data_IF_046467388870
#
_entry.id   IF_046467388870
#
_cell.length_a   1.000
_cell.length_b   1.000
_cell.length_c   1.000
_cell.angle_alpha   90.00
_cell.angle_beta   90.00
_cell.angle_gamma   90.00
#
_symmetry.space_group_name_H-M   'P 1'
#
loop_
_entity.id
_entity.type
_entity.pdbx_description
1 polymer ?
#
# COMPACT_ATOMS: atom_id res chain seq x y z
N UNK A 1 -24.73 -28.22 10.43
CA UNK A 1 -25.11 -26.86 11.12
C UNK A 1 -24.96 -25.69 10.30
N UNK A 2 -25.16 -25.17 9.17
CA UNK A 2 -24.84 -24.14 8.92
C UNK A 2 -24.91 -23.06 9.86
N UNK A 3 -23.83 -22.66 9.94
CA UNK A 3 -24.08 -20.75 11.13
C UNK A 3 -24.47 -19.72 10.19
N UNK A 4 -25.67 -19.34 10.28
CA UNK A 4 -25.91 -18.19 9.69
C UNK A 4 -25.20 -16.90 10.63
N UNK A 5 -24.09 -16.26 9.63
CA UNK A 5 -23.68 -15.13 10.14
C UNK A 5 -24.81 -13.92 10.82
N UNK A 6 -24.67 -13.30 11.76
CA UNK A 6 -25.26 -12.61 12.16
C UNK A 6 -25.42 -10.86 11.11
N UNK A 7 -26.62 -10.55 10.42
CA UNK A 7 -26.90 -9.81 9.83
C UNK A 7 -26.72 -8.29 10.36
N UNK A 8 -25.70 -7.74 9.76
CA UNK A 8 -25.14 -6.15 10.35
C UNK A 8 -26.67 -5.28 10.38
N UNK A 9 -26.98 -4.83 11.69
CA UNK A 9 -28.22 -4.51 12.01
C UNK A 9 -28.23 -2.93 11.12
N UNK A 10 -29.92 -2.42 10.73
CA UNK A 10 -29.46 -0.97 10.31
C UNK A 10 -29.17 0.54 10.95
N UNK A 11 -28.29 0.12 12.49
CA UNK A 11 -28.08 0.76 13.06
C UNK A 11 -26.73 0.75 12.99
N UNK A 12 -25.80 -0.23 12.60
CA UNK A 12 -24.71 -0.39 12.29
C UNK A 12 -24.16 -0.33 10.36
N UNK A 13 -25.42 -0.37 10.04
CA UNK A 13 -25.36 0.36 8.40
C UNK A 13 -25.04 1.75 8.03
N UNK A 14 -26.27 2.25 8.97
CA UNK A 14 -26.57 3.99 9.24
C UNK A 14 -24.62 4.36 9.52
N UNK A 15 -24.26 3.83 10.76
CA UNK A 15 -23.00 4.10 11.13
C UNK A 15 -21.75 3.95 10.29
N UNK A 16 -21.80 2.83 9.86
CA UNK A 16 -20.97 2.62 8.53
C UNK A 16 -21.11 4.15 7.40
N UNK A 17 -22.23 3.91 6.50
CA UNK A 17 -22.61 5.02 5.96
C UNK A 17 -21.97 6.01 6.15
N UNK A 18 -22.20 6.87 7.84
CA UNK A 18 -22.09 8.26 7.99
C UNK A 18 -20.41 8.30 8.37
N UNK A 19 -19.57 6.92 8.52
CA UNK A 19 -18.15 7.09 8.12
C UNK A 19 -18.10 7.69 6.98
N UNK A 20 -18.52 6.51 5.92
CA UNK A 20 -17.75 6.90 4.72
C UNK A 20 -18.18 7.79 3.77
N UNK A 21 -19.22 8.72 4.55
CA UNK A 21 -19.19 10.33 3.92
C UNK A 21 -18.15 10.98 4.96
N UNK A 22 -18.32 10.86 6.17
CA UNK A 22 -17.22 11.42 6.62
C UNK A 22 -15.74 11.59 6.47
N UNK A 23 -14.89 10.26 5.36
CA UNK A 23 -14.32 9.95 5.12
C UNK A 23 -14.01 10.67 3.59
N UNK A 24 -14.77 10.47 3.31
CA UNK A 24 -14.66 11.22 1.53
C UNK A 24 -14.70 12.27 1.53
N UNK A 25 -15.44 13.70 3.03
CA UNK A 25 -15.31 14.82 2.96
C UNK A 25 -13.92 14.88 3.47
N UNK A 26 -13.41 13.89 4.46
CA UNK A 26 -11.98 14.24 4.76
C UNK A 26 -10.96 14.20 3.60
N UNK A 27 -11.15 13.45 2.60
CA UNK A 27 -10.23 13.08 1.41
C UNK A 27 -10.15 14.39 0.90
N UNK A 28 -11.20 15.04 -0.16
CA UNK A 28 -11.49 16.43 -0.46
C UNK A 28 -11.08 17.36 0.57
N UNK A 29 -10.90 17.69 1.41
CA UNK A 29 -10.37 18.90 2.23
C UNK A 29 -8.84 18.07 2.23
N UNK A 30 -8.32 17.20 2.39
CA UNK A 30 -6.95 16.55 2.12
C UNK A 30 -6.25 17.03 0.90
N UNK A 31 -7.22 16.88 -0.10
CA UNK A 31 -6.64 17.14 -1.69
C UNK A 31 -6.90 18.72 -1.66
N UNK A 32 -7.32 19.50 -0.85
CA UNK A 32 -7.56 20.90 -1.68
C UNK A 32 -6.80 21.62 -0.57
N UNK A 33 -6.93 20.83 1.32
CA UNK A 33 -5.84 21.93 1.78
C UNK A 33 -4.35 21.23 2.70
N UNK A 34 -4.29 19.79 2.16
CA UNK A 34 -2.91 18.96 2.81
C UNK A 34 -3.47 18.89 4.40
N UNK A 35 -2.39 17.64 4.22
CA UNK A 35 -2.62 17.24 5.59
C UNK A 35 -2.67 18.48 6.99
N UNK A 36 -2.14 19.26 7.03
CA UNK A 36 -1.93 20.62 8.16
C UNK A 36 -2.96 21.18 8.52
N UNK A 37 -3.52 21.33 7.45
CA UNK A 37 -4.99 21.79 7.44
C UNK A 37 -6.17 20.92 8.02
N UNK A 38 -6.16 19.63 8.02
CA UNK A 38 -6.72 18.64 8.32
C UNK A 38 -7.37 18.49 9.67
N UNK A 39 -8.29 18.71 10.18
CA UNK A 39 -8.81 18.93 11.77
C UNK A 39 -10.43 18.65 12.14
N UNK A 40 -10.90 18.14 12.50
CA UNK A 40 -12.32 17.34 13.22
C UNK A 40 -12.73 18.41 12.79
N UNK A 41 -12.94 20.31 13.54
CA UNK A 41 -13.37 21.46 13.31
C UNK A 41 -13.92 21.35 11.35
N UNK A 42 -12.74 21.71 10.39
CA UNK A 42 -12.94 21.44 9.01
C UNK A 42 -13.80 20.91 8.98
N UNK A 43 -13.49 19.64 8.93
CA UNK A 43 -14.24 18.05 8.34
C UNK A 43 -15.84 18.07 8.82
N UNK A 44 -16.28 18.46 10.25
CA UNK A 44 -17.41 18.56 11.09
C UNK A 44 -18.37 19.90 10.00
N UNK A 45 -17.72 21.23 9.42
CA UNK A 45 -18.07 21.82 8.72
C UNK A 45 -18.61 21.78 7.67
N UNK A 46 -17.86 20.92 6.95
CA UNK A 46 -18.35 20.59 5.45
C UNK A 46 -18.86 19.87 5.27
N UNK A 47 -18.99 18.44 6.32
CA UNK A 47 -20.21 17.65 6.22
C UNK A 47 -21.49 17.65 6.80
N UNK A 48 -21.76 19.04 7.60
CA UNK A 48 -22.78 19.54 8.17
C UNK A 48 -23.17 19.15 9.48
N UNK A 49 -21.90 18.74 10.29
CA UNK A 49 -22.62 18.37 11.64
C UNK A 49 -21.91 19.23 12.80
N UNK A 50 -22.20 18.99 13.80
CA UNK A 50 -21.51 19.97 14.76
C UNK A 50 -20.07 19.10 14.97
N UNK A 51 -19.42 19.88 15.85
CA UNK A 51 -17.78 19.16 16.28
C UNK A 51 -18.23 17.89 17.31
N UNK A 52 -19.18 18.32 17.68
CA UNK A 52 -19.39 17.39 18.94
C UNK A 52 -20.10 15.80 18.40
N UNK A 53 -21.19 16.00 17.37
CA UNK A 53 -21.22 14.98 16.63
C UNK A 53 -19.93 14.29 16.16
N UNK A 54 -19.42 14.98 15.18
CA UNK A 54 -18.17 14.14 14.71
C UNK A 54 -17.29 13.35 15.80
N UNK A 55 -16.87 13.93 16.84
CA UNK A 55 -16.59 13.58 18.04
C UNK A 55 -17.33 11.66 18.79
N UNK A 56 -18.15 11.37 18.33
CA UNK A 56 -19.00 10.43 18.35
C UNK A 56 -18.19 9.12 17.44
N UNK A 57 -17.58 9.81 16.66
CA UNK A 57 -17.11 9.13 14.93
C UNK A 57 -15.66 8.92 15.57
N UNK A 58 -14.90 9.98 15.20
CA UNK A 58 -13.66 10.41 15.46
C UNK A 58 -12.66 10.45 17.08
N UNK A 59 -12.35 9.87 17.57
CA UNK A 59 -11.85 10.71 19.43
C UNK A 59 -11.12 11.87 18.74
N UNK A 60 -10.38 11.97 18.03
CA UNK A 60 -9.65 12.49 17.63
C UNK A 60 -8.93 13.01 16.44
N UNK A 61 -8.33 13.75 15.79
CA UNK A 61 -8.28 14.24 14.32
C UNK A 61 -6.67 12.88 14.43
N UNK A 62 -6.05 12.50 15.16
CA UNK A 62 -5.00 11.01 14.72
C UNK A 62 -6.27 9.53 14.74
N UNK A 63 -7.35 9.67 15.10
CA UNK A 63 -8.16 8.62 14.64
C UNK A 63 -9.11 9.14 13.47
N UNK A 64 -9.13 10.61 13.14
CA UNK A 64 -9.41 10.74 11.69
C UNK A 64 -8.06 10.41 10.65
N UNK A 65 -6.80 10.62 10.92
CA UNK A 65 -5.93 10.40 10.33
C UNK A 65 -5.40 8.87 10.07
N UNK A 66 -5.68 7.85 11.22
CA UNK A 66 -6.10 6.45 10.98
C UNK A 66 -6.83 5.98 10.14
N UNK A 67 -7.67 6.27 10.56
CA UNK A 67 -8.85 5.95 9.30
C UNK A 67 -8.77 6.37 7.76
N UNK A 68 -8.27 7.33 7.45
CA UNK A 68 -7.62 7.85 6.55
C UNK A 68 -6.25 6.87 5.76
N UNK A 69 -5.57 6.45 6.45
CA UNK A 69 -4.59 5.73 5.97
C UNK A 69 -5.33 4.07 5.78
N UNK A 70 -6.15 3.69 6.49
CA UNK A 70 -6.70 2.42 6.51
C UNK A 70 -7.16 2.13 5.25
N UNK A 71 -8.36 3.34 4.80
CA UNK A 71 -8.89 3.54 3.75
C UNK A 71 -8.02 3.45 2.44
N UNK A 72 -6.89 4.53 2.42
CA UNK A 72 -5.95 4.61 1.40
C UNK A 72 -5.42 3.17 0.88
N UNK A 73 -5.06 2.70 2.39
CA UNK A 73 -4.18 1.51 1.91
C UNK A 73 -5.40 0.23 0.93
N UNK A 74 -6.83 -0.06 1.95
CA UNK A 74 -7.23 -0.84 1.42
C UNK A 74 -7.74 -0.50 0.42
N UNK A 75 -8.00 0.65 -0.19
CA UNK A 75 -8.14 1.03 -2.07
C UNK A 75 -7.65 1.02 -2.52
N UNK A 76 -5.88 1.04 -2.19
CA UNK A 76 -4.65 0.59 -3.17
C UNK A 76 -4.48 -0.84 -3.19
N UNK A 77 -5.12 -1.94 -2.36
CA UNK A 77 -4.80 -3.08 -2.06
C UNK A 77 -5.96 -3.86 -3.06
N UNK A 78 -7.03 -3.61 -3.10
CA UNK A 78 -8.17 -3.58 -3.85
C UNK A 78 -7.86 -3.29 -5.47
N UNK A 79 -7.21 -2.56 -5.76
CA UNK A 79 -6.35 -2.03 -6.89
C UNK A 79 -5.47 -3.12 -7.63
N UNK A 80 -4.24 -3.19 -6.88
CA UNK A 80 -3.34 -4.24 -6.99
C UNK A 80 -4.08 -5.57 -7.01
N UNK A 81 -4.93 -6.07 -6.15
CA UNK A 81 -5.67 -7.53 -6.17
C UNK A 81 -6.20 -7.34 -7.59
N UNK A 82 -7.05 -6.85 -7.73
CA UNK A 82 -7.69 -6.73 -8.74
C UNK A 82 -6.67 -7.13 -10.25
N UNK A 83 -5.92 -6.28 -10.31
CA UNK A 83 -4.95 -6.02 -11.51
C UNK A 83 -4.26 -7.50 -11.65
N UNK A 84 -3.91 -8.22 -10.09
CA UNK A 84 -3.07 -9.46 -10.14
C UNK A 84 -4.17 -10.56 -10.87
N UNK A 85 -5.37 -10.41 -10.34
CA UNK A 85 -6.26 -11.55 -10.89
C UNK A 85 -6.75 -11.18 -12.32
N UNK A 86 -6.80 -10.16 -12.50
CA UNK A 86 -6.97 -9.49 -14.10
C UNK A 86 -6.07 -10.30 -15.54
N UNK A 87 -4.97 -10.09 -14.53
CA UNK A 87 -3.30 -10.51 -15.62
C UNK A 87 -3.34 -12.06 -15.13
N UNK A 88 -3.75 -12.91 -14.37
CA UNK A 88 -3.65 -14.43 -13.97
C UNK A 88 -3.22 -15.11 -14.70
N UNK A 89 -3.88 -15.15 -15.94
CA UNK A 89 -2.99 -16.20 -16.85
C UNK A 89 -1.70 -15.36 -17.95
N UNK A 90 -0.90 -14.09 -16.96
CA UNK A 90 -0.09 -13.39 -18.24
C UNK A 90 1.60 -14.26 -17.80
N UNK A 91 2.23 -14.15 -18.72
CA UNK A 91 3.62 -14.18 -18.39
C UNK A 91 3.89 -13.57 -16.58
N UNK A 92 5.17 -14.36 -16.28
CA UNK A 92 5.39 -14.07 -14.88
C UNK A 92 5.61 -11.88 -15.11
N UNK A 93 6.50 -11.81 -16.32
CA UNK A 93 7.03 -10.61 -16.10
C UNK A 93 6.01 -9.81 -16.31
N UNK A 94 5.24 -10.18 -17.20
CA UNK A 94 4.22 -9.29 -17.93
C UNK A 94 3.21 -8.82 -16.55
N UNK A 95 2.81 -10.28 -15.58
CA UNK A 95 2.09 -9.87 -14.36
C UNK A 95 2.75 -9.02 -13.47
N UNK A 96 4.02 -9.21 -12.84
CA UNK A 96 4.79 -7.99 -12.42
C UNK A 96 4.88 -6.28 -12.97
N UNK A 97 4.78 -6.59 -14.03
CA UNK A 97 4.54 -5.22 -14.57
C UNK A 97 3.06 -4.40 -14.92
N UNK A 98 2.22 -5.41 -14.88
CA UNK A 98 0.69 -5.05 -14.62
C UNK A 98 0.09 -4.26 -13.40
N UNK A 99 0.52 -5.06 -12.06
CA UNK A 99 0.56 -4.26 -11.32
C UNK A 99 1.41 -3.37 -10.01
N UNK A 100 2.55 -3.43 -10.83
CA UNK A 100 3.71 -2.30 -10.56
C UNK A 100 2.39 -1.11 -11.23
N UNK A 101 2.49 -1.10 -12.55
CA UNK A 101 1.94 -0.08 -12.82
C UNK A 101 0.21 0.54 -12.48
N UNK A 102 -0.40 -0.54 -12.34
CA UNK A 102 -1.72 0.24 -11.30
C UNK A 102 -1.22 0.28 -10.28
N UNK A 103 -0.04 0.24 -9.31
CA UNK A 103 0.43 0.95 -8.21
C UNK A 103 0.82 2.38 -8.45
N UNK A 104 1.65 2.65 -9.58
CA UNK A 104 1.62 3.85 -10.07
C UNK A 104 0.84 4.96 -10.82
N UNK A 105 -0.59 4.11 -11.35
CA UNK A 105 -1.63 5.12 -11.95
C UNK A 105 -2.64 5.43 -10.50
N UNK A 106 -2.64 4.55 -9.71
CA UNK A 106 -3.29 5.09 -8.55
C UNK A 106 -2.36 6.14 -7.50
N UNK A 107 -1.62 6.14 -7.69
CA UNK A 107 -0.60 7.11 -6.88
C UNK A 107 -0.68 8.39 -7.66
N UNK A 108 -0.78 8.11 -8.76
CA UNK A 108 -0.68 9.30 -9.34
C UNK A 108 -2.25 10.31 -9.51
N UNK A 109 -3.46 8.95 -9.67
CA UNK A 109 -4.59 9.87 -9.62
C UNK A 109 -4.71 10.24 -8.15
N UNK A 110 -4.38 9.76 -7.00
CA UNK A 110 -4.59 9.51 -5.19
C UNK A 110 -3.97 10.84 -4.75
N UNK A 111 -3.15 11.42 -5.55
CA UNK A 111 -1.72 11.84 -4.98
C UNK A 111 -1.95 12.70 -3.35
N UNK A 112 -2.54 13.07 -3.14
CA UNK A 112 -2.72 13.76 -1.27
C UNK A 112 -2.96 12.44 -0.99
N UNK A 113 -3.91 11.45 -0.90
CA UNK A 113 -3.74 10.45 -0.66
C UNK A 113 -2.36 9.93 -0.39
N UNK A 114 -2.17 9.23 -1.31
CA UNK A 114 -0.96 8.57 -1.86
C UNK A 114 0.55 9.42 -1.11
N UNK A 115 0.11 10.56 -0.82
CA UNK A 115 1.59 11.34 -0.18
C UNK A 115 0.98 11.33 1.80
N UNK A 116 -0.10 11.07 1.58
CA UNK A 116 -0.42 10.60 3.06
C UNK A 116 -0.09 9.54 3.77
N UNK A 117 -0.31 7.98 2.83
CA UNK A 117 0.24 7.15 3.08
C UNK A 117 2.24 6.93 3.26
N UNK A 118 2.73 7.41 2.38
CA UNK A 118 4.63 6.98 1.87
C UNK A 118 5.17 8.56 1.38
N UNK A 119 4.10 9.80 1.83
CA UNK A 119 4.97 11.13 1.73
C UNK A 119 5.54 11.40 3.33
N UNK A 120 5.99 12.71 3.52
CA UNK A 120 6.50 13.37 4.75
C UNK A 120 5.67 12.98 5.97
N UNK A 121 6.50 12.32 6.77
CA UNK A 121 5.68 12.11 8.31
C UNK A 121 4.91 13.32 8.67
N UNK A 122 3.55 12.95 9.21
CA UNK A 122 2.72 14.29 9.71
C UNK A 122 3.18 14.60 11.14
N UNK A 123 3.63 15.19 11.37
CA UNK A 123 4.19 16.04 12.53
C UNK A 123 3.20 15.79 13.96
N UNK A 124 3.48 15.14 14.89
CA UNK A 124 2.64 14.86 16.07
C UNK A 124 1.72 13.52 15.84
N UNK A 125 1.88 13.19 14.63
CA UNK A 125 0.79 11.56 14.58
C UNK A 125 2.07 10.90 14.51
N UNK A 126 1.58 9.52 14.93
CA UNK A 126 2.59 8.07 15.19
C UNK A 126 1.22 6.67 14.95
N UNK A 127 1.21 6.63 13.44
CA UNK A 127 0.60 5.22 13.31
C UNK A 127 0.41 4.24 14.45
N UNK A 128 -0.78 4.09 15.14
CA UNK A 128 -0.45 2.59 16.10
C UNK A 128 -0.17 1.47 15.59
N UNK A 129 0.58 0.91 15.85
CA UNK A 129 1.33 -0.29 15.17
C UNK A 129 0.58 -1.47 15.14
N UNK A 130 -0.99 -1.62 15.48
CA UNK A 130 -1.50 -2.74 15.19
C UNK A 130 -3.27 -1.72 14.78
N UNK A 131 -4.33 -2.52 14.90
CA UNK A 131 -5.26 -2.25 14.03
C UNK A 131 -5.59 -2.03 12.65
N UNK A 132 -6.34 -1.12 12.13
CA UNK A 132 -7.38 -1.23 10.88
C UNK A 132 -6.59 -1.12 9.71
N UNK A 133 -5.52 0.36 10.00
CA UNK A 133 -4.43 0.98 9.36
C UNK A 133 -3.27 0.02 9.09
N UNK A 134 -2.44 -0.85 10.32
CA UNK A 134 -1.46 -1.75 9.71
C UNK A 134 -2.12 -3.20 9.27
N UNK A 135 -3.18 -3.42 9.31
CA UNK A 135 -4.11 -4.38 8.18
C UNK A 135 -4.05 -4.33 7.42
N UNK A 136 -4.69 -3.33 7.31
CA UNK A 136 -4.66 -2.69 5.21
C UNK A 136 -3.73 -2.32 5.02
N UNK A 137 -2.48 -1.45 5.19
CA UNK A 137 -1.00 -1.86 4.70
C UNK A 137 -0.47 -3.04 4.26
N UNK A 138 -0.77 -4.31 5.43
CA UNK A 138 -0.25 -5.84 5.02
C UNK A 138 -0.85 -5.75 3.79
N UNK A 139 -2.59 -5.63 3.51
CA UNK A 139 -2.97 -6.28 2.35
C UNK A 139 -2.34 -5.36 1.33
N UNK A 140 -1.49 -4.31 1.05
CA UNK A 140 -0.38 -3.94 0.01
C UNK A 140 0.28 -4.92 -0.15
N UNK A 141 1.15 -5.28 0.66
CA UNK A 141 2.40 -6.21 1.06
C UNK A 141 2.01 -7.56 -0.06
N UNK A 142 1.07 -7.90 0.88
CA UNK A 142 0.95 -9.17 0.51
C UNK A 142 0.21 -9.45 -0.80
N UNK A 143 -0.60 -8.17 -1.69
CA UNK A 143 -0.73 -8.29 -2.97
C UNK A 143 0.56 -7.91 -4.06
N UNK A 144 1.74 -7.42 -3.50
CA UNK A 144 2.74 -7.44 -4.07
C UNK A 144 3.65 -8.72 -4.08
N UNK A 145 3.92 -9.49 -2.66
CA UNK A 145 4.33 -10.51 -2.48
C UNK A 145 3.71 -11.69 -3.19
N UNK A 146 2.29 -11.65 -3.34
CA UNK A 146 1.79 -12.63 -4.21
C UNK A 146 2.36 -13.14 -5.79
N UNK A 147 2.61 -11.69 -6.34
CA UNK A 147 2.83 -11.58 -7.64
C UNK A 147 4.32 -11.63 -7.90
N UNK A 148 5.07 -11.15 -6.80
CA UNK A 148 6.80 -11.64 -6.62
C UNK A 148 7.09 -13.26 -6.71
N UNK A 149 6.14 -13.24 -6.01
CA UNK A 149 6.56 -14.91 -5.73
C UNK A 149 5.80 -16.13 -6.46
N UNK A 150 4.67 -15.51 -7.07
CA UNK A 150 4.10 -16.07 -8.17
C UNK A 150 4.72 -17.52 -8.94
N UNK A 151 4.65 -18.98 -8.60
CA UNK A 151 4.81 -19.91 -9.04
C UNK A 151 6.68 -20.36 -8.27
N UNK A 152 7.13 -19.39 -7.70
CA UNK A 152 8.27 -20.15 -6.98
C UNK A 152 8.06 -21.12 -5.38
N UNK A 153 8.39 -22.47 -5.63
CA UNK A 153 8.67 -23.40 -4.77
C UNK A 153 9.09 -22.59 -3.42
N UNK A 154 9.04 -23.54 -2.53
CA UNK A 154 9.09 -23.13 -0.68
C UNK A 154 10.72 -23.29 -0.83
N UNK A 155 10.96 -24.22 -1.68
CA UNK A 155 12.46 -24.40 -2.09
C UNK A 155 13.01 -23.28 -2.74
N UNK A 156 12.71 -23.00 -3.46
CA UNK A 156 13.37 -21.62 -4.22
C UNK A 156 13.45 -20.36 -3.21
N UNK A 157 12.48 -19.98 -2.50
CA UNK A 157 12.47 -19.17 -1.45
C UNK A 157 12.99 -19.41 -0.57
N UNK A 158 13.33 -20.39 0.18
CA UNK A 158 14.35 -21.05 0.62
C UNK A 158 15.63 -21.16 0.58
N UNK A 159 15.79 -20.87 -0.63
CA UNK A 159 17.18 -20.77 -1.67
C UNK A 159 18.08 -19.14 -1.89
N UNK A 160 16.89 -18.51 -1.65
CA UNK A 160 17.26 -17.04 -2.18
C UNK A 160 18.31 -16.82 -1.30
N UNK A 161 19.80 -15.88 -1.55
CA UNK A 161 20.95 -15.96 -0.97
C UNK A 161 20.57 -14.38 -0.34
N UNK A 162 21.24 -14.56 1.07
CA UNK A 162 21.48 -13.24 2.18
C UNK A 162 21.74 -12.38 0.85
N UNK A 163 21.59 -10.81 0.34
CA UNK A 163 22.59 -9.76 -0.18
C UNK A 163 23.55 -9.12 0.79
N UNK A 164 24.05 -9.58 1.57
CA UNK A 164 24.76 -9.07 2.86
C UNK A 164 25.97 -10.73 3.28
N UNK A 165 27.20 -10.00 3.45
CA UNK A 165 27.94 -10.97 4.22
C UNK A 165 28.03 -10.24 6.08
N UNK A 166 27.63 -9.32 6.08
CA UNK A 166 27.08 -8.86 7.85
C UNK A 166 26.24 -9.87 8.65
N UNK A 167 26.77 -10.37 9.63
CA UNK A 167 26.30 -11.20 10.57
C UNK A 167 24.93 -10.01 11.34
N UNK A 168 25.30 -8.85 11.39
CA UNK A 168 24.50 -8.26 12.08
C UNK A 168 22.97 -8.19 11.55
N UNK A 169 23.30 -7.68 10.30
CA UNK A 169 22.26 -6.97 9.09
C UNK A 169 21.32 -8.69 8.87
N UNK A 170 21.98 -9.85 8.64
CA UNK A 170 21.99 -11.12 8.68
C UNK A 170 20.87 -11.03 9.67
N UNK A 171 20.88 -11.44 11.10
CA UNK A 171 19.99 -11.46 11.80
C UNK A 171 18.81 -10.84 12.00
N UNK A 172 19.02 -9.34 11.69
CA UNK A 172 17.96 -8.01 11.73
C UNK A 172 17.31 -8.79 11.02
N UNK A 173 17.52 -9.58 9.35
CA UNK A 173 16.31 -9.86 8.41
C UNK A 173 15.77 -10.83 8.59
N UNK A 174 16.77 -11.70 9.81
CA UNK A 174 15.86 -12.46 9.96
C UNK A 174 14.86 -12.78 11.05
N UNK A 175 15.28 -11.90 11.68
CA UNK A 175 13.85 -11.32 12.83
C UNK A 175 12.47 -10.80 12.45
N UNK A 176 12.86 -10.06 10.92
CA UNK A 176 12.25 -9.19 10.40
C UNK A 176 11.14 -10.08 9.32
N UNK A 177 11.56 -11.36 8.76
CA UNK A 177 10.84 -12.06 8.22
C UNK A 177 9.98 -13.03 9.31
N UNK A 178 10.50 -13.75 10.26
CA UNK A 178 10.22 -14.31 11.36
C UNK A 178 8.48 -13.40 11.99
N UNK A 179 9.02 -11.98 12.02
CA UNK A 179 7.81 -11.17 12.59
C UNK A 179 6.67 -10.68 11.46
N UNK A 180 7.14 -10.66 10.23
CA UNK A 180 6.06 -9.66 9.41
C UNK A 180 5.86 -10.88 8.30
N UNK A 181 6.61 -11.70 7.57
CA UNK A 181 6.40 -12.21 6.72
C UNK A 181 7.01 -13.97 7.18
N UNK A 182 6.31 -14.92 7.68
CA UNK A 182 7.10 -16.06 8.84
C UNK A 182 7.31 -17.29 7.26
N UNK A 183 6.56 -17.50 5.87
CA UNK A 183 6.90 -18.01 4.74
C UNK A 183 8.26 -17.42 3.93
N UNK A 184 8.59 -16.27 3.91
CA UNK A 184 9.92 -16.06 3.11
C UNK A 184 11.26 -16.33 4.20
N UNK A 185 12.24 -16.76 3.44
CA UNK A 185 13.43 -16.60 3.96
C UNK A 185 14.09 -15.35 4.11
N UNK A 186 15.44 -14.87 4.79
CA UNK A 186 15.91 -13.67 4.90
C UNK A 186 16.09 -13.07 3.87
N UNK A 187 16.93 -14.03 2.31
CA UNK A 187 16.90 -13.36 1.26
C UNK A 187 16.21 -12.99 0.68
N UNK A 188 14.59 -14.01 0.30
CA UNK A 188 13.63 -13.59 -0.17
C UNK A 188 12.64 -12.45 0.93
N UNK A 189 13.06 -11.53 1.97
CA UNK A 189 12.42 -10.66 2.56
C UNK A 189 12.99 -9.47 1.46
N UNK A 190 14.58 -9.71 2.09
CA UNK A 190 15.52 -8.54 1.34
C UNK A 190 15.43 -8.20 -0.08
N UNK A 191 14.81 -9.46 -0.86
CA UNK A 191 14.32 -9.22 -2.28
C UNK A 191 13.17 -8.34 -2.90
N UNK A 192 12.42 -8.76 -2.05
CA UNK A 192 11.19 -8.34 -1.82
C UNK A 192 11.30 -6.77 -1.25
N UNK A 193 11.90 -6.41 -0.18
CA UNK A 193 12.11 -5.19 -0.10
C UNK A 193 13.44 -4.44 -1.10
N UNK A 194 14.30 -5.01 -2.05
CA UNK A 194 14.66 -4.34 -3.11
C UNK A 194 14.27 -4.03 -4.24
N UNK A 195 13.11 -4.90 -4.46
CA UNK A 195 11.82 -5.50 -5.56
C UNK A 195 10.88 -3.44 -5.58
N UNK A 196 10.20 -3.60 -4.05
CA UNK A 196 9.39 -2.43 -4.06
C UNK A 196 10.25 -1.29 -3.81
N UNK A 197 11.40 -1.42 -3.09
CA UNK A 197 12.22 -0.26 -3.35
C UNK A 197 12.70 0.33 -4.31
N UNK A 198 12.86 -0.34 -5.64
CA UNK A 198 13.19 0.03 -7.28
C UNK A 198 11.75 0.80 -7.72
N UNK A 199 10.70 -0.15 -7.53
CA UNK A 199 8.86 0.25 -7.86
C UNK A 199 8.79 1.98 -6.91
N UNK A 200 8.88 1.84 -5.67
CA UNK A 200 8.26 2.74 -5.39
C UNK A 200 9.15 4.28 -5.28
N UNK A 201 10.35 4.19 -5.53
CA UNK A 201 10.98 5.34 -5.59
C UNK A 201 11.01 6.08 -7.40
N UNK A 202 10.73 4.78 -8.07
CA UNK A 202 10.39 5.40 -9.42
C UNK A 202 9.17 6.00 -9.56
N UNK A 203 7.90 5.98 -8.66
CA UNK A 203 6.85 6.12 -8.70
C UNK A 203 6.74 7.53 -7.75
N UNK A 204 7.69 7.62 -6.78
CA UNK A 204 7.95 8.87 -5.52
C UNK A 204 8.40 9.96 -6.89
N UNK A 205 9.43 9.48 -7.65
CA UNK A 205 10.21 10.60 -8.33
C UNK A 205 9.25 11.29 -9.33
N UNK A 206 8.21 10.24 -10.22
CA UNK A 206 7.59 10.75 -11.01
C UNK A 206 6.13 11.68 -10.23
N UNK A 207 5.76 11.07 -8.95
CA UNK A 207 4.73 11.56 -8.56
C UNK A 207 5.11 13.18 -7.73
N UNK A 208 6.40 13.17 -7.59
CA UNK A 208 7.14 14.59 -7.17
C UNK A 208 8.08 15.15 -8.45
N UNK A 209 6.78 14.82 -9.36
CA UNK A 209 7.88 15.46 -10.84
C UNK A 209 9.35 15.77 -10.94
N UNK A 210 10.20 14.96 -10.68
CA UNK A 210 11.50 14.88 -10.60
C UNK A 210 12.16 14.54 -11.84
N UNK A 211 10.91 13.54 -12.19
CA UNK A 211 11.12 13.22 -14.06
C UNK A 211 10.52 13.65 -14.94
N UNK A 212 9.93 15.06 -14.67
CA UNK A 212 9.16 15.61 -15.43
C UNK A 212 9.83 16.14 -16.83
N UNK A 213 11.15 15.73 -16.85
CA UNK A 213 12.02 16.08 -18.56
C UNK A 213 11.41 14.92 -19.55
N UNK A 214 10.49 13.66 -18.78
CA UNK A 214 10.47 12.89 -19.49
C UNK A 214 9.05 13.16 -20.16
N UNK A 215 8.69 13.48 -21.42
CA UNK A 215 7.28 14.07 -21.77
C UNK A 215 6.83 12.91 -22.30
N UNK A 216 5.06 13.26 -22.07
CA UNK A 216 4.13 12.64 -22.60
C UNK A 216 4.13 11.03 -21.92
N UNK A 217 3.85 10.22 -22.94
CA UNK A 217 4.22 8.37 -23.06
C UNK A 217 5.19 8.24 -22.33
N UNK A 218 6.65 9.17 -22.51
CA UNK A 218 7.89 8.26 -22.37
C UNK A 218 7.92 8.03 -20.93
N UNK A 219 7.79 8.71 -19.96
CA UNK A 219 7.48 8.58 -18.53
C UNK A 219 6.48 7.10 -18.33
N UNK A 220 6.04 6.87 -18.72
CA UNK A 220 5.18 5.11 -18.89
C UNK A 220 6.23 4.22 -19.39
N UNK A 221 6.38 5.04 -20.57
CA UNK A 221 7.41 3.48 -21.38
C UNK A 221 8.74 3.23 -20.35
N UNK A 222 9.31 4.07 -19.83
CA UNK A 222 10.56 4.43 -18.77
C UNK A 222 9.80 3.21 -17.81
N UNK A 223 9.18 3.98 -16.97
CA UNK A 223 8.84 3.08 -16.10
C UNK A 223 8.61 1.33 -16.57
N UNK A 224 7.77 1.28 -17.23
CA UNK A 224 7.60 0.06 -18.29
C UNK A 224 8.86 -0.70 -18.19
N UNK A 225 9.64 -0.30 -19.22
CA UNK A 225 10.98 -0.68 -19.31
C UNK A 225 11.74 -0.93 -17.82
N UNK A 226 11.79 -0.15 -16.92
CA UNK A 226 12.49 -0.49 -15.25
C UNK A 226 11.95 -1.76 -15.03
N UNK A 227 10.81 -2.24 -15.15
CA UNK A 227 9.97 -3.04 -14.39
C UNK A 227 10.07 -4.28 -15.36
N UNK A 228 9.78 -4.27 -16.32
CA UNK A 228 10.54 -5.61 -17.42
C UNK A 228 12.00 -5.61 -17.32
N UNK A 229 13.26 -5.40 -16.67
CA UNK A 229 14.03 -5.35 -16.17
C UNK A 229 14.11 -6.13 -14.63
N UNK A 230 13.63 -5.84 -13.56
CA UNK A 230 13.42 -6.04 -12.42
C UNK A 230 12.37 -7.70 -12.27
N UNK A 231 11.41 -7.47 -13.26
CA UNK A 231 10.79 -8.85 -13.33
C UNK A 231 11.64 -9.79 -13.85
N UNK A 232 13.12 -9.79 -15.21
CA UNK A 232 13.72 -10.40 -15.93
C UNK A 232 14.62 -10.67 -14.21
N UNK A 233 14.74 -9.94 -13.70
CA UNK A 233 15.80 -10.11 -12.70
C UNK A 233 14.91 -11.07 -11.52
N UNK A 234 14.00 -11.46 -11.26
CA UNK A 234 13.41 -11.78 -10.28
C UNK A 234 12.92 -13.37 -11.08
N UNK A 235 12.96 -13.51 -12.17
CA UNK A 235 12.47 -14.46 -12.91
C UNK A 235 13.91 -15.60 -13.05
N UNK A 236 15.17 -14.91 -13.27
CA UNK A 236 16.11 -15.25 -13.57
C UNK A 236 17.17 -15.37 -11.95
N UNK A 237 16.90 -14.83 -11.13
CA UNK A 237 16.93 -15.47 -10.03
C UNK A 237 15.77 -16.85 -9.57
N UNK A 238 14.93 -16.51 -9.29
CA UNK A 238 14.11 -18.12 -9.27
C UNK A 238 14.37 -18.99 -9.51
N UNK A 239 14.66 -19.05 -11.03
CA UNK A 239 15.16 -20.45 -12.00
C UNK A 239 16.62 -20.80 -11.68
N UNK A 240 17.34 -19.92 -10.84
CA UNK A 240 18.66 -20.31 -10.12
C UNK A 240 18.86 -20.98 -8.85
N UNK A 241 17.44 -20.58 -7.96
CA UNK A 241 17.07 -21.38 -6.97
C UNK A 241 16.43 -22.57 -7.17
#
# INVERSE_FOLDING_TARGET
MSVVKPSVSLRERRRAATIDEIIAVALRHLAEHGVHDLSLRAVAREVGMTVQALYHYFDSRDALLTALIAHGHNALADALWAAADTHRDAGYVDRCVAVSLTYREWALRNKPLFLLLYGNPVPGYAAPEEGPARAAGRRVAEAFAEVVFAGWTAEQIAAVPVPTTDPALTAQLTGAAQAMAPHLSPGALAQFLGAWAQLHGLVMLDLLNHLRWLEGDAATEYHRAMLIQLGNRLAALRDGC
#
